data_IF_601916241454
#
_entry.id   IF_601916241454
#
_cell.length_a   1.000
_cell.length_b   1.000
_cell.length_c   1.000
_cell.angle_alpha   90.00
_cell.angle_beta   90.00
_cell.angle_gamma   90.00
#
_symmetry.space_group_name_H-M   'P 1'
#
loop_
_entity.id
_entity.type
_entity.pdbx_description
1 polymer ?
#
# COMPACT_ATOMS: atom_id res chain seq x y z
N UNK A 1 5.78 26.89 -6.16
CA UNK A 1 5.60 25.38 -5.72
C UNK A 1 5.69 25.25 -3.75
N UNK A 2 4.45 25.16 -3.25
CA UNK A 2 4.39 24.83 -1.82
C UNK A 2 5.44 23.90 -1.11
N UNK A 3 6.62 23.52 -0.74
CA UNK A 3 7.41 22.56 -0.64
C UNK A 3 6.84 21.41 0.09
N UNK A 4 5.65 21.57 1.20
CA UNK A 4 4.52 20.71 1.42
C UNK A 4 3.76 19.81 0.56
N UNK A 5 3.39 20.40 -0.62
CA UNK A 5 2.28 19.88 -1.05
C UNK A 5 3.52 19.09 -1.66
N UNK A 6 4.28 19.48 -2.89
CA UNK A 6 5.69 19.04 -2.95
C UNK A 6 6.16 17.44 -2.46
N UNK A 7 6.28 17.66 -1.59
CA UNK A 7 6.59 16.28 -0.81
C UNK A 7 5.77 15.35 -0.08
N UNK A 8 4.26 15.49 0.01
CA UNK A 8 3.09 14.72 -0.41
C UNK A 8 3.12 14.61 -1.80
N UNK A 9 3.02 15.22 -2.74
CA UNK A 9 2.75 14.50 -3.97
C UNK A 9 4.29 13.52 -4.25
N UNK A 10 4.93 13.42 -3.52
CA UNK A 10 6.21 12.39 -4.12
C UNK A 10 6.07 11.23 -3.15
N UNK A 11 5.29 11.53 -1.90
CA UNK A 11 5.22 10.53 -1.51
C UNK A 11 3.89 9.47 -1.78
N UNK A 12 3.22 10.37 -2.27
CA UNK A 12 1.54 9.13 -2.84
C UNK A 12 2.27 8.79 -4.03
N UNK A 13 3.31 9.31 -4.79
CA UNK A 13 3.79 8.39 -5.85
C UNK A 13 4.88 7.82 -5.66
N UNK A 14 5.24 7.90 -4.78
CA UNK A 14 6.45 6.38 -4.43
C UNK A 14 5.55 5.54 -3.37
N UNK A 15 4.16 5.64 -2.72
CA UNK A 15 3.10 4.88 -2.20
C UNK A 15 2.75 3.98 -2.85
N UNK A 16 2.69 4.96 -4.30
CA UNK A 16 1.54 3.93 -5.48
C UNK A 16 2.71 3.10 -6.17
N UNK A 17 4.13 2.83 -6.93
CA UNK A 17 4.87 2.78 -6.99
C UNK A 17 5.07 1.01 -5.66
N UNK A 18 5.18 1.59 -4.65
CA UNK A 18 5.02 0.81 -3.32
C UNK A 18 3.83 -0.34 -3.67
N UNK A 19 3.03 -0.42 -4.17
CA UNK A 19 1.54 -0.54 -3.79
C UNK A 19 1.75 -1.87 -5.25
N UNK A 20 1.80 -1.01 -6.47
CA UNK A 20 1.71 -1.66 -7.99
C UNK A 20 2.68 -3.33 -7.34
N UNK A 21 4.22 -2.74 -7.04
CA UNK A 21 5.10 -3.80 -6.74
C UNK A 21 4.41 -4.67 -5.68
N UNK A 22 3.93 -4.44 -5.01
CA UNK A 22 3.34 -5.58 -3.87
C UNK A 22 2.17 -6.27 -4.54
N UNK A 23 1.27 -5.65 -5.33
CA UNK A 23 0.53 -6.80 -6.51
C UNK A 23 0.64 -7.62 -7.45
N UNK A 24 2.21 -6.87 -7.99
CA UNK A 24 2.93 -7.79 -9.15
C UNK A 24 3.83 -9.12 -8.39
N UNK A 25 3.99 -8.93 -7.02
CA UNK A 25 4.92 -9.80 -6.13
C UNK A 25 4.11 -10.70 -5.50
N UNK A 26 2.82 -10.70 -5.39
CA UNK A 26 1.65 -11.40 -4.98
C UNK A 26 1.32 -12.46 -6.56
N UNK A 27 0.78 -11.49 -7.31
CA UNK A 27 0.28 -12.05 -8.34
C UNK A 27 1.16 -13.52 -9.21
N UNK A 28 2.67 -13.33 -8.86
CA UNK A 28 3.70 -14.12 -9.57
C UNK A 28 4.52 -15.07 -8.36
N UNK A 29 3.64 -14.72 -7.20
CA UNK A 29 3.80 -15.61 -6.11
C UNK A 29 4.76 -15.56 -5.27
N UNK A 30 5.44 -14.66 -4.75
CA UNK A 30 6.50 -13.49 -4.64
C UNK A 30 5.82 -13.13 -3.22
N UNK A 31 5.18 -13.92 -2.01
CA UNK A 31 4.56 -13.72 -0.75
C UNK A 31 5.25 -12.66 0.15
N UNK A 32 6.29 -13.01 -0.25
CA UNK A 32 7.38 -12.50 1.29
C UNK A 32 7.86 -11.13 0.36
N UNK A 33 8.11 -10.77 -0.54
CA UNK A 33 8.04 -9.35 -1.17
C UNK A 33 6.83 -8.53 -0.96
N UNK A 34 5.95 -9.24 -1.36
CA UNK A 34 4.43 -8.73 -1.35
C UNK A 34 4.15 -7.96 0.44
N UNK A 35 4.59 -9.37 1.17
CA UNK A 35 4.81 -8.69 2.81
C UNK A 35 5.26 -7.72 3.24
N UNK A 36 6.71 -7.84 2.49
CA UNK A 36 7.48 -6.66 3.00
C UNK A 36 7.04 -5.50 2.39
N UNK A 37 6.55 -4.94 1.04
CA UNK A 37 5.88 -3.89 0.69
C UNK A 37 4.73 -3.76 1.36
N UNK A 38 3.99 -4.67 1.83
CA UNK A 38 2.52 -4.38 2.46
C UNK A 38 2.96 -3.64 4.04
N UNK A 39 3.92 -3.88 4.42
CA UNK A 39 4.68 -3.13 5.97
C UNK A 39 5.17 -1.95 5.25
N UNK A 40 5.58 -2.11 4.68
CA UNK A 40 6.85 -0.54 4.44
C UNK A 40 5.10 0.70 4.01
N UNK A 41 4.53 0.04 2.95
CA UNK A 41 3.35 1.08 2.60
C UNK A 41 2.66 1.19 4.25
N UNK A 42 2.28 0.71 5.02
CA UNK A 42 1.86 0.72 6.72
C UNK A 42 2.26 1.87 6.64
N UNK A 43 3.86 1.45 7.47
CA UNK A 43 4.43 2.45 8.44
C UNK A 43 4.76 3.62 7.42
N UNK A 44 4.81 3.73 6.38
CA UNK A 44 5.41 5.10 5.38
C UNK A 44 4.10 6.06 5.64
N UNK A 45 2.86 5.11 5.46
CA UNK A 45 1.25 5.98 5.47
C UNK A 45 0.93 6.21 6.91
N UNK A 46 1.59 5.61 8.06
CA UNK A 46 1.24 6.11 9.44
C UNK A 46 2.42 7.14 9.66
N UNK A 47 3.51 6.83 9.22
CA UNK A 47 4.54 8.58 9.61
C UNK A 47 4.06 9.19 9.49
N UNK A 48 2.73 9.21 7.46
CA UNK A 48 3.04 10.79 6.87
C UNK A 48 1.29 11.02 7.70
N UNK A 49 1.09 10.54 8.54
CA UNK A 49 -0.61 10.84 9.22
C UNK A 49 -2.00 10.41 8.01
N UNK A 50 -1.32 9.32 7.24
CA UNK A 50 -2.49 8.56 6.32
C UNK A 50 -3.24 7.71 6.87
N UNK A 51 -4.22 8.08 7.81
CA UNK A 51 -4.78 6.78 8.28
C UNK A 51 -5.38 5.83 7.82
N UNK A 52 -6.65 5.64 6.34
CA UNK A 52 -6.65 5.32 5.23
C UNK A 52 -6.09 4.40 4.52
N UNK A 53 -5.35 4.86 4.34
CA UNK A 53 -4.52 4.11 3.58
C UNK A 53 -3.63 3.10 4.65
N UNK A 54 -2.48 3.72 5.65
CA UNK A 54 -2.57 2.75 6.75
C UNK A 54 -3.22 1.60 7.09
N UNK A 55 -4.25 1.92 7.55
CA UNK A 55 -5.52 0.63 8.03
C UNK A 55 -5.49 -0.21 6.55
N UNK A 56 -5.72 0.07 5.82
CA UNK A 56 -5.97 -0.76 3.97
C UNK A 56 -4.53 -1.67 3.69
N UNK A 57 -3.66 -1.00 3.91
CA UNK A 57 -2.05 -1.41 3.95
C UNK A 57 -1.86 -2.78 5.04
N UNK A 58 -2.20 -2.61 5.77
CA UNK A 58 -2.30 -3.68 7.46
C UNK A 58 -3.22 -4.36 7.14
N UNK A 59 -4.72 -4.08 6.62
CA UNK A 59 -5.62 -5.48 5.62
C UNK A 59 -5.01 -6.25 5.01
N UNK A 60 -4.08 -6.08 3.76
CA UNK A 60 -3.78 -6.50 3.04
C UNK A 60 -2.01 -7.35 4.14
N UNK A 61 -1.56 -6.66 4.33
CA UNK A 61 -0.39 -7.56 5.58
C UNK A 61 -1.28 -9.19 6.29
N UNK A 62 -2.28 -8.24 7.23
CA UNK A 62 -2.98 -8.93 7.39
C UNK A 62 -3.50 -10.47 6.90
N UNK A 63 -4.35 -10.58 5.66
CA UNK A 63 -4.08 -11.56 4.75
C UNK A 63 -3.70 -12.01 4.13
N UNK A 64 -2.53 -11.39 3.64
CA UNK A 64 -1.21 -12.14 3.17
C UNK A 64 -0.25 -13.65 4.51
N UNK A 65 -0.91 -12.91 5.63
CA UNK A 65 -0.40 -14.09 7.36
C UNK A 65 1.20 -13.49 7.04
N UNK A 66 1.60 -14.42 8.31
CA UNK A 66 2.79 -14.60 8.52
C UNK A 66 3.72 -15.07 7.46
N UNK A 67 4.97 -15.08 7.21
CA UNK A 67 6.22 -15.60 6.02
C UNK A 67 5.85 -17.43 6.41
N UNK A 68 5.28 -17.93 5.44
CA UNK A 68 4.72 -19.26 4.97
C UNK A 68 3.73 -19.66 5.26
N UNK A 69 3.06 -18.71 5.52
CA UNK A 69 1.16 -19.46 5.81
C UNK A 69 0.85 -18.85 4.28
N UNK A 70 -0.56 -19.53 4.10
CA UNK A 70 -1.18 -19.52 2.51
C UNK A 70 -2.16 -18.08 3.03
N UNK A 71 -1.87 -17.28 1.93
CA UNK A 71 -2.68 -16.22 1.53
C UNK A 71 -4.05 -16.24 1.42
N UNK A 72 -4.69 -15.38 2.24
CA UNK A 72 -6.15 -15.62 2.29
C UNK A 72 -7.24 -14.57 0.88
N UNK A 73 -7.91 -15.63 1.01
CA UNK A 73 -9.10 -15.53 -0.54
C UNK A 73 -9.48 -13.84 -0.52
N UNK A 74 -9.43 -13.39 0.14
CA UNK A 74 -10.15 -11.77 -0.23
C UNK A 74 -8.80 -11.05 -0.08
N UNK A 75 -7.82 -11.48 0.02
CA UNK A 75 -6.41 -10.18 -0.44
C UNK A 75 -6.57 -9.47 -1.71
N UNK A 76 -6.82 -10.00 -2.83
CA UNK A 76 -6.90 -9.44 -3.97
C UNK A 76 -8.02 -8.05 -3.54
N UNK A 77 -8.91 -8.39 -2.93
CA UNK A 77 -10.06 -7.42 -2.73
C UNK A 77 -9.44 -5.90 -1.74
N UNK A 78 -8.66 -6.62 -1.18
CA UNK A 78 -8.09 -5.65 -0.16
C UNK A 78 -6.61 -5.12 -1.08
N UNK A 79 -6.26 -5.83 -1.72
CA UNK A 79 -5.21 -4.87 -2.94
C UNK A 79 -5.78 -3.55 -3.64
N UNK A 80 -7.39 -4.22 -4.34
CA UNK A 80 -7.51 -3.34 -5.06
C UNK A 80 -8.28 -1.81 -3.96
N UNK A 81 -8.63 -2.51 -2.68
CA UNK A 81 -9.52 -1.19 -1.90
C UNK A 81 -8.04 0.18 -1.03
N UNK A 82 -6.76 -0.60 -1.04
CA UNK A 82 -6.00 0.00 -0.96
C UNK A 82 -5.52 1.01 -2.13
N UNK A 83 -5.22 0.64 -3.41
CA UNK A 83 -4.94 1.10 -4.39
C UNK A 83 -5.94 2.14 -5.02
N UNK A 84 -7.15 1.90 -5.13
CA UNK A 84 -8.43 2.95 -5.04
C UNK A 84 -8.17 3.92 -4.19
N UNK A 85 -7.92 3.95 -2.85
CA UNK A 85 -7.63 5.15 -1.57
C UNK A 85 -6.33 5.69 -2.22
N UNK A 86 -5.37 5.13 -2.73
CA UNK A 86 -3.93 6.39 -3.26
C UNK A 86 -4.51 6.85 -4.38
N UNK A 87 -5.77 6.40 -5.37
CA UNK A 87 -5.87 7.08 -6.46
C UNK A 87 -6.77 8.28 -5.70
N UNK A 88 -7.43 7.90 -4.69
CA UNK A 88 -8.03 9.32 -3.95
C UNK A 88 -7.23 10.24 -3.34
N UNK A 89 -6.51 9.58 -2.70
CA UNK A 89 -5.38 10.70 -2.25
C UNK A 89 -4.57 11.25 -3.32
N UNK A 90 -4.02 11.08 -4.14
CA UNK A 90 -3.47 11.30 -5.83
C UNK A 90 -4.51 12.48 -6.02
N UNK A 91 -5.75 12.34 -6.14
CA UNK A 91 -6.52 13.73 -6.76
C UNK A 91 -6.84 14.69 -5.61
N UNK A 92 -6.36 14.69 -4.53
CA UNK A 92 -6.79 15.57 -3.97
C UNK A 92 -5.46 16.66 -3.90
N UNK A 93 -4.81 16.15 -4.44
CA UNK A 93 -2.94 16.73 -4.57
C UNK A 93 -3.20 17.84 -5.89
N UNK A 94 -3.78 17.64 -6.96
CA UNK A 94 -4.17 17.65 -8.24
C UNK A 94 -4.85 19.21 -8.55
#
# INVERSE_FOLDING_TARGET
>A
MNAHLESRLLLVAELAQDTAAMNDAEVTGDHDEARFRADLITRRATQASMPVLAALADRVMRLLGPPGALVQPDVGQAMLDLALALVREGRELS
#
